data_IF_407218342430
#
_entry.id   IF_407218342430
#
_cell.length_a   1.000
_cell.length_b   1.000
_cell.length_c   1.000
_cell.angle_alpha   90.00
_cell.angle_beta   90.00
_cell.angle_gamma   90.00
#
_symmetry.space_group_name_H-M   'P 1'
#
loop_
_entity.id
_entity.type
_entity.pdbx_description
1 polymer ?
#
# COMPACT_ATOMS: atom_id res chain seq x y z
N UNK A 1 53.29 -29.18 36.24
CA UNK A 1 53.95 -29.13 34.94
C UNK A 1 53.11 -28.26 33.98
N UNK A 2 54.57 -26.91 34.36
CA UNK A 2 55.45 -26.67 32.64
C UNK A 2 54.75 -26.13 31.84
N UNK A 3 54.22 -24.66 31.73
CA UNK A 3 55.40 -23.86 31.09
C UNK A 3 55.22 -23.95 29.49
N UNK A 4 54.40 -23.25 28.41
CA UNK A 4 55.59 -22.08 28.06
C UNK A 4 54.69 -21.15 26.82
N UNK A 5 54.60 -20.14 26.65
CA UNK A 5 54.98 -19.67 25.29
C UNK A 5 56.39 -19.42 25.05
N UNK A 6 56.89 -19.38 23.80
CA UNK A 6 56.64 -18.00 23.17
C UNK A 6 57.22 -18.41 21.56
N UNK A 7 56.68 -16.97 21.12
CA UNK A 7 57.24 -16.02 19.14
C UNK A 7 57.43 -17.28 18.38
N UNK A 8 57.15 -16.68 17.56
CA UNK A 8 58.41 -15.99 15.85
C UNK A 8 57.51 -15.57 14.88
N UNK A 9 58.03 -14.14 15.09
CA UNK A 9 58.77 -13.00 13.94
C UNK A 9 58.47 -13.68 12.08
N UNK A 10 58.36 -12.54 11.46
CA UNK A 10 59.17 -11.46 10.86
C UNK A 10 58.57 -10.22 10.19
N UNK A 11 58.53 -9.07 10.44
CA UNK A 11 60.01 -8.68 9.84
C UNK A 11 59.53 -8.05 8.41
N UNK A 12 59.03 -7.11 8.07
CA UNK A 12 59.70 -6.06 7.07
C UNK A 12 59.16 -4.37 7.27
N UNK A 13 60.21 -4.41 7.71
CA UNK A 13 60.86 -2.62 7.75
C UNK A 13 61.33 -2.67 6.30
N UNK A 14 61.05 -1.53 6.18
CA UNK A 14 61.96 -0.41 4.96
C UNK A 14 60.92 0.45 5.16
N UNK A 15 61.00 2.03 5.55
CA UNK A 15 62.02 3.03 5.71
C UNK A 15 61.60 4.02 4.25
N UNK A 16 61.08 5.14 4.45
CA UNK A 16 61.70 5.97 4.03
C UNK A 16 61.47 7.42 4.76
N UNK A 17 62.29 8.05 5.53
CA UNK A 17 62.69 9.06 6.35
C UNK A 17 62.54 10.33 5.24
N UNK A 18 62.60 11.89 5.46
CA UNK A 18 62.30 12.52 6.33
C UNK A 18 62.12 14.06 6.03
N UNK A 19 61.23 14.71 6.81
CA UNK A 19 61.47 16.44 6.80
C UNK A 19 61.28 17.09 5.46
N UNK A 20 60.50 17.97 5.34
CA UNK A 20 60.56 19.17 6.69
C UNK A 20 59.69 20.47 6.69
N UNK A 21 59.70 21.48 7.57
CA UNK A 21 58.43 22.26 8.06
C UNK A 21 58.81 23.58 6.90
N UNK A 22 58.49 24.67 7.69
CA UNK A 22 58.76 25.62 7.45
C UNK A 22 57.84 26.89 6.52
N UNK A 23 56.93 28.11 7.65
CA UNK A 23 56.22 29.45 7.24
C UNK A 23 55.61 29.74 6.64
N UNK A 24 54.59 30.22 6.57
CA UNK A 24 53.63 31.24 7.44
C UNK A 24 54.07 32.20 6.69
N UNK A 25 52.98 33.15 6.03
CA UNK A 25 53.00 34.81 6.27
C UNK A 25 51.19 35.15 5.70
N UNK A 26 51.14 35.94 6.98
CA UNK A 26 49.86 36.69 7.19
C UNK A 26 49.91 37.62 5.92
N UNK A 27 48.42 37.53 5.34
CA UNK A 27 47.91 38.96 5.25
C UNK A 27 46.44 39.29 6.23
N UNK A 28 46.31 39.69 7.23
CA UNK A 28 44.92 40.47 7.78
C UNK A 28 44.61 42.07 7.06
N UNK A 29 44.07 42.00 6.25
CA UNK A 29 42.70 43.30 6.94
C UNK A 29 41.70 43.02 5.70
N UNK A 30 40.25 43.68 6.61
CA UNK A 30 39.29 43.02 5.88
C UNK A 30 38.08 42.49 6.52
N UNK A 31 37.61 43.08 7.69
CA UNK A 31 36.95 42.86 8.01
C UNK A 31 34.95 43.32 7.32
N UNK A 32 34.51 42.05 6.71
CA UNK A 32 33.06 42.27 7.13
C UNK A 32 32.65 40.80 7.31
N UNK A 33 31.45 40.88 8.31
CA UNK A 33 30.62 39.80 8.75
C UNK A 33 29.99 39.63 7.99
N UNK A 34 30.19 38.35 7.76
CA UNK A 34 28.70 36.76 7.52
C UNK A 34 29.41 35.92 7.59
N UNK A 35 28.72 34.88 8.78
CA UNK A 35 28.63 33.73 9.23
C UNK A 35 28.19 32.77 8.25
N UNK A 36 28.36 31.76 8.15
CA UNK A 36 28.30 30.73 6.84
C UNK A 36 26.69 30.10 6.60
N UNK A 37 26.54 31.27 5.62
CA UNK A 37 25.62 30.60 4.45
C UNK A 37 25.62 29.09 4.80
N UNK A 38 24.94 27.83 5.28
CA UNK A 38 24.27 27.22 5.15
C UNK A 38 23.88 26.89 3.81
N UNK A 39 24.40 26.42 2.60
CA UNK A 39 23.74 25.65 1.50
C UNK A 39 23.26 24.64 1.89
N UNK A 40 22.29 24.70 2.80
CA UNK A 40 20.61 24.56 3.00
C UNK A 40 20.47 23.46 1.44
N UNK A 41 20.62 22.51 0.99
CA UNK A 41 20.02 22.39 -0.58
C UNK A 41 18.68 22.56 0.30
N UNK A 42 18.10 23.37 -0.28
CA UNK A 42 16.63 23.57 -0.97
C UNK A 42 16.16 22.18 -1.30
N UNK A 43 16.11 21.53 -1.05
CA UNK A 43 15.17 20.50 -1.67
C UNK A 43 14.10 20.92 -2.34
N UNK A 44 14.44 21.17 -3.67
CA UNK A 44 12.89 22.03 -4.26
C UNK A 44 11.92 21.16 -3.81
N UNK A 45 11.27 21.97 -2.97
CA UNK A 45 9.55 21.97 -2.35
C UNK A 45 9.13 21.19 -3.73
N UNK A 46 8.86 20.05 -4.39
CA UNK A 46 8.18 19.60 -5.40
C UNK A 46 6.43 20.39 -4.93
N UNK A 47 6.52 21.40 -5.29
CA UNK A 47 4.43 21.64 -5.03
C UNK A 47 3.69 20.41 -5.13
N UNK A 48 4.00 19.86 -4.53
CA UNK A 48 2.97 18.42 -4.39
C UNK A 48 1.51 18.53 -4.71
N UNK A 49 1.18 19.12 -6.55
CA UNK A 49 -0.47 19.19 -6.50
C UNK A 49 -1.05 18.21 -6.22
N UNK A 50 -2.20 18.46 -5.79
CA UNK A 50 -3.38 17.44 -4.72
C UNK A 50 -3.34 16.29 -6.17
N UNK A 51 -3.55 15.11 -5.34
CA UNK A 51 -3.90 14.12 -6.18
C UNK A 51 -4.85 13.15 -5.51
N UNK A 52 -5.66 12.63 -6.35
CA UNK A 52 -6.76 11.92 -5.84
C UNK A 52 -6.70 10.47 -6.94
N UNK A 53 -6.48 9.00 -6.45
CA UNK A 53 -6.64 7.67 -7.12
C UNK A 53 -7.93 6.96 -6.32
N UNK A 54 -8.59 6.42 -7.36
CA UNK A 54 -9.95 5.47 -6.99
C UNK A 54 -9.70 4.19 -7.74
N UNK A 55 -9.65 3.23 -7.03
CA UNK A 55 -9.00 1.70 -8.12
C UNK A 55 -10.21 0.69 -7.23
N UNK A 56 -10.71 0.14 -8.47
CA UNK A 56 -11.60 -0.88 -8.29
C UNK A 56 -11.19 -2.46 -8.34
N UNK A 57 -11.16 -3.11 -8.14
CA UNK A 57 -10.85 -5.13 -8.63
C UNK A 57 -12.34 -5.94 -8.37
N UNK A 58 -12.85 -6.65 -9.40
CA UNK A 58 -14.00 -7.32 -9.56
C UNK A 58 -13.45 -8.70 -8.82
N UNK A 59 -14.25 -9.41 -8.57
CA UNK A 59 -14.26 -11.02 -8.07
C UNK A 59 -14.23 -11.63 -8.73
N UNK A 60 -13.38 -12.84 -8.82
CA UNK A 60 -13.59 -14.08 -9.51
C UNK A 60 -15.01 -14.73 -9.26
N UNK A 61 -15.79 -14.75 -10.35
CA UNK A 61 -17.19 -15.08 -10.43
C UNK A 61 -17.46 -16.91 -9.88
N UNK A 62 -16.39 -17.58 -10.39
CA UNK A 62 -16.82 -19.16 -9.86
C UNK A 62 -16.30 -19.19 -8.45
N UNK A 63 -14.97 -18.41 -8.17
CA UNK A 63 -14.40 -18.53 -6.90
C UNK A 63 -15.31 -17.88 -5.81
N UNK A 64 -16.35 -16.98 -6.24
CA UNK A 64 -17.57 -16.11 -5.45
C UNK A 64 -18.35 -17.40 -4.86
N UNK A 65 -18.98 -17.94 -6.27
CA UNK A 65 -20.28 -18.80 -6.52
C UNK A 65 -19.68 -20.05 -5.10
N UNK A 66 -18.53 -21.03 -5.54
CA UNK A 66 -17.74 -21.82 -4.39
C UNK A 66 -18.01 -21.47 -3.04
N UNK A 67 -17.55 -20.20 -2.52
CA UNK A 67 -17.18 -19.70 -1.13
C UNK A 67 -18.54 -19.36 -1.02
N UNK A 68 -19.88 -19.04 -1.55
CA UNK A 68 -21.14 -19.01 -1.36
C UNK A 68 -21.62 -20.00 -1.01
N UNK A 69 -21.40 -20.99 -1.52
CA UNK A 69 -21.92 -22.63 -0.99
C UNK A 69 -21.16 -23.24 0.12
N UNK A 70 -20.64 -22.74 0.23
CA UNK A 70 -19.45 -23.54 1.63
C UNK A 70 -19.96 -22.20 2.78
N UNK A 71 -20.43 -21.32 2.86
CA UNK A 71 -20.66 -20.00 3.54
C UNK A 71 -21.80 -20.95 4.06
N UNK A 72 -22.58 -20.56 3.20
CA UNK A 72 -23.87 -21.18 3.20
C UNK A 72 -24.32 -22.47 4.15
N UNK A 73 -23.36 -23.56 3.74
CA UNK A 73 -23.81 -25.00 4.20
C UNK A 73 -23.13 -25.02 5.51
N UNK A 74 -22.07 -24.03 6.16
CA UNK A 74 -21.64 -23.85 7.59
C UNK A 74 -22.54 -23.13 8.23
N UNK A 75 -23.24 -22.15 7.51
CA UNK A 75 -24.46 -21.06 8.02
C UNK A 75 -25.45 -22.41 8.84
N UNK A 76 -26.09 -23.09 7.81
CA UNK A 76 -26.98 -24.41 8.08
C UNK A 76 -27.28 -24.84 9.41
N UNK A 77 -24.90 -25.86 9.09
CA UNK A 77 -24.90 -26.46 9.73
C UNK A 77 -24.91 -25.66 11.61
N UNK A 78 -24.47 -24.23 11.56
CA UNK A 78 -24.46 -24.03 12.47
C UNK A 78 -25.49 -23.52 13.14
N UNK A 79 -26.94 -23.61 12.65
CA UNK A 79 -28.03 -23.81 12.99
C UNK A 79 -28.63 -25.07 13.48
N UNK A 80 -28.22 -26.17 13.10
CA UNK A 80 -28.76 -27.28 13.47
C UNK A 80 -29.44 -28.13 11.80
N UNK A 81 -29.65 -27.70 11.06
CA UNK A 81 -30.38 -27.34 9.51
C UNK A 81 -28.88 -28.44 8.89
N UNK A 82 -29.39 -29.45 8.35
CA UNK A 82 -28.97 -29.80 6.80
C UNK A 82 -28.21 -28.86 5.86
N UNK A 83 -26.58 -29.31 5.43
CA UNK A 83 -26.46 -28.40 4.48
C UNK A 83 -27.30 -28.98 3.11
N UNK A 84 -27.69 -27.66 2.26
CA UNK A 84 -28.26 -27.67 1.27
C UNK A 84 -27.32 -26.70 0.35
N UNK A 85 -27.27 -26.71 -0.97
CA UNK A 85 -26.91 -25.56 -2.28
C UNK A 85 -27.39 -24.28 -1.69
N UNK A 86 -26.33 -23.43 -1.79
CA UNK A 86 -27.26 -21.87 -1.69
C UNK A 86 -28.18 -21.44 -2.35
N UNK A 87 -29.04 -20.62 -2.38
CA UNK A 87 -29.85 -19.95 -2.85
C UNK A 87 -29.00 -19.41 -4.28
N UNK A 88 -29.51 -19.86 -5.61
CA UNK A 88 -28.99 -19.12 -6.73
C UNK A 88 -28.79 -17.82 -6.71
N UNK A 89 -27.41 -16.75 -6.99
CA UNK A 89 -27.32 -15.89 -7.13
C UNK A 89 -26.90 -15.47 -8.77
N UNK A 90 -27.65 -14.14 -9.26
CA UNK A 90 -27.47 -13.91 -10.64
C UNK A 90 -25.88 -13.78 -10.82
N UNK A 91 -25.65 -14.52 -12.24
CA UNK A 91 -24.07 -14.05 -12.66
C UNK A 91 -24.00 -12.58 -12.83
N UNK A 92 -24.69 -11.66 -13.38
CA UNK A 92 -24.19 -10.90 -13.61
C UNK A 92 -24.57 -9.84 -12.21
N UNK A 93 -24.87 -10.40 -11.37
CA UNK A 93 -24.78 -9.91 -10.15
C UNK A 93 -23.04 -10.32 -9.67
N UNK A 94 -22.68 -11.20 -9.63
CA UNK A 94 -21.79 -11.66 -9.20
C UNK A 94 -20.28 -10.73 -10.17
N UNK A 95 -20.35 -11.09 -11.51
CA UNK A 95 -19.52 -10.36 -12.54
C UNK A 95 -19.46 -9.05 -12.08
N UNK A 96 -20.75 -8.24 -11.24
CA UNK A 96 -21.02 -6.61 -11.35
C UNK A 96 -19.99 -6.43 -9.69
N UNK A 97 -20.12 -7.23 -8.55
CA UNK A 97 -19.41 -7.47 -7.61
C UNK A 97 -18.09 -6.43 -7.43
N UNK A 98 -17.85 -5.46 -7.19
CA UNK A 98 -16.42 -5.12 -7.01
C UNK A 98 -15.99 -5.58 -5.01
N UNK A 99 -15.49 -6.34 -4.98
CA UNK A 99 -14.55 -7.22 -4.14
C UNK A 99 -13.47 -6.37 -3.45
N UNK A 100 -13.03 -5.46 -4.23
CA UNK A 100 -11.82 -4.61 -3.67
C UNK A 100 -12.39 -3.13 -3.99
N UNK A 101 -12.00 -1.95 -3.13
CA UNK A 101 -12.27 -0.95 -3.73
C UNK A 101 -11.18 0.31 -2.92
N UNK A 102 -10.49 0.52 -3.46
CA UNK A 102 -9.34 1.58 -2.32
C UNK A 102 -9.68 2.84 -3.36
N UNK A 103 -9.67 4.12 -2.60
CA UNK A 103 -9.47 5.79 -2.71
C UNK A 103 -8.26 6.18 -1.72
N UNK A 104 -6.90 6.71 -2.29
CA UNK A 104 -5.47 7.41 -1.90
C UNK A 104 -5.96 9.16 -2.42
N UNK A 105 -5.49 9.36 -1.26
CA UNK A 105 -5.50 11.18 -1.28
C UNK A 105 -4.45 11.56 -0.50
N UNK A 106 -3.88 12.13 -1.95
CA UNK A 106 -2.50 12.86 -1.69
C UNK A 106 -2.42 14.55 -1.69
N UNK A 107 -2.59 15.30 -0.66
CA UNK A 107 -2.42 16.57 -0.66
C UNK A 107 -1.23 17.68 -0.49
N UNK A 108 -0.34 17.04 -0.97
CA UNK A 108 1.30 17.97 -0.46
C UNK A 108 2.04 17.54 0.80
N UNK A 109 0.91 17.56 1.97
CA UNK A 109 1.31 17.25 2.98
C UNK A 109 1.00 16.34 4.05
N UNK A 110 0.10 15.39 3.37
CA UNK A 110 -0.74 14.47 4.06
C UNK A 110 -1.15 13.33 2.79
N UNK A 111 -1.50 12.10 3.57
CA UNK A 111 -1.89 10.98 2.27
C UNK A 111 -2.94 10.45 3.44
N UNK A 112 -4.22 9.75 2.57
CA UNK A 112 -5.16 9.21 3.15
C UNK A 112 -5.26 7.68 2.64
N UNK A 113 -5.42 6.76 2.73
CA UNK A 113 -6.11 5.75 1.97
C UNK A 113 -6.99 4.63 2.64
N UNK A 114 -8.12 4.76 2.23
CA UNK A 114 -9.64 4.12 2.56
C UNK A 114 -9.91 2.87 1.60
N UNK A 115 -9.85 1.71 2.23
CA UNK A 115 -9.79 1.08 1.59
C UNK A 115 -11.27 -0.22 2.03
N UNK A 116 -12.09 -0.97 0.79
CA UNK A 116 -13.36 -1.64 1.14
C UNK A 116 -13.54 -2.87 0.71
N UNK A 117 -13.00 -3.99 1.40
CA UNK A 117 -13.34 -5.50 0.97
C UNK A 117 -14.75 -5.66 1.07
N UNK A 118 -15.16 -7.15 0.09
CA UNK A 118 -16.55 -7.12 -0.08
C UNK A 118 -16.40 -8.95 -0.61
N UNK A 119 -16.98 -9.15 0.57
CA UNK A 119 -17.21 -10.53 0.31
C UNK A 119 -19.08 -11.16 0.44
N UNK A 120 -19.55 -12.18 -0.80
CA UNK A 120 -20.55 -12.55 -0.53
C UNK A 120 -20.68 -13.66 0.23
N UNK A 121 -21.59 -13.93 1.42
CA UNK A 121 -21.91 -14.84 2.16
C UNK A 121 -23.09 -15.22 2.77
N UNK A 122 -23.06 -16.02 3.30
CA UNK A 122 -24.60 -16.29 3.99
C UNK A 122 -24.66 -15.20 5.33
N UNK A 123 -25.53 -14.56 6.08
CA UNK A 123 -26.20 -13.87 6.79
C UNK A 123 -26.59 -15.05 8.05
N UNK A 124 -25.57 -15.22 9.12
CA UNK A 124 -25.98 -16.08 9.94
C UNK A 124 -27.29 -15.34 11.27
N UNK A 125 -27.41 -13.85 10.66
CA UNK A 125 -28.21 -12.95 11.34
C UNK A 125 -30.00 -12.96 10.58
N UNK A 126 -29.62 -13.36 9.73
CA UNK A 126 -30.96 -13.75 8.64
C UNK A 126 -31.09 -15.07 7.63
N UNK A 127 -31.97 -16.03 8.75
CA UNK A 127 -31.80 -17.48 8.09
C UNK A 127 -30.57 -17.98 7.11
N UNK A 128 -29.27 -17.70 7.47
CA UNK A 128 -28.49 -18.03 6.15
C UNK A 128 -28.75 -17.25 5.04
N UNK A 129 -29.43 -16.14 4.92
CA UNK A 129 -29.77 -15.55 3.26
C UNK A 129 -28.60 -15.00 2.73
N UNK A 130 -28.02 -15.51 1.50
CA UNK A 130 -27.05 -14.64 0.83
C UNK A 130 -26.77 -13.07 0.74
N UNK A 131 -26.16 -12.54 1.32
CA UNK A 131 -25.34 -11.34 1.61
C UNK A 131 -24.22 -10.63 1.32
N UNK A 132 -23.72 -9.29 1.26
CA UNK A 132 -22.60 -8.93 0.66
C UNK A 132 -21.83 -7.77 1.65
N UNK A 133 -20.85 -8.31 2.84
CA UNK A 133 -20.52 -8.00 3.73
C UNK A 133 -19.32 -7.00 3.45
N UNK A 134 -18.74 -6.33 4.39
CA UNK A 134 -18.17 -5.25 3.86
C UNK A 134 -17.04 -4.87 4.78
N UNK A 135 -15.83 -5.12 5.14
CA UNK A 135 -14.93 -4.58 5.88
C UNK A 135 -13.76 -3.81 5.36
N UNK A 136 -13.84 -2.54 5.81
CA UNK A 136 -13.50 -1.63 5.96
C UNK A 136 -11.96 -1.19 6.57
N UNK A 137 -11.00 -0.52 6.08
CA UNK A 137 -9.67 -0.19 6.66
C UNK A 137 -9.62 1.14 6.47
N UNK A 138 -8.83 1.86 7.04
CA UNK A 138 -8.33 3.53 6.87
C UNK A 138 -7.10 3.93 7.61
N UNK A 139 -6.08 4.42 6.50
CA UNK A 139 -4.87 4.91 7.08
C UNK A 139 -4.76 6.62 6.36
N UNK A 140 -4.45 7.02 7.60
CA UNK A 140 -4.09 8.79 7.51
C UNK A 140 -3.02 9.02 8.06
N UNK A 141 -2.83 9.51 7.13
CA UNK A 141 -0.66 10.01 7.60
C UNK A 141 -0.92 11.59 7.78
N UNK A 142 -1.09 12.43 8.36
CA UNK A 142 -0.93 13.64 8.87
C UNK A 142 0.16 14.36 8.74
N UNK A 143 1.32 13.89 9.38
CA UNK A 143 2.90 13.86 9.64
C UNK A 143 3.20 13.01 9.43
N UNK A 144 4.87 12.76 9.51
CA UNK A 144 5.82 12.13 9.41
C UNK A 144 6.00 11.38 11.34
N UNK A 145 5.20 12.40 11.88
CA UNK A 145 5.73 11.78 13.11
C UNK A 145 4.00 11.17 13.78
N UNK A 146 2.87 11.26 12.73
CA UNK A 146 1.75 10.74 13.36
C UNK A 146 1.03 10.59 12.01
N UNK A 147 0.26 9.07 12.19
CA UNK A 147 -0.61 8.18 11.46
C UNK A 147 -1.92 8.33 12.54
N UNK A 148 -2.76 7.85 12.21
CA UNK A 148 -4.30 7.43 12.23
C UNK A 148 -4.59 6.47 11.47
N UNK A 149 -4.22 5.00 12.19
CA UNK A 149 -4.89 4.06 11.69
C UNK A 149 -6.33 3.38 12.24
N UNK A 150 -6.98 2.40 11.29
CA UNK A 150 -8.31 2.36 11.48
C UNK A 150 -8.66 0.77 11.31
N UNK A 151 -9.71 0.05 11.69
CA UNK A 151 -10.19 -1.00 10.99
C UNK A 151 -11.45 -1.47 11.98
N UNK A 152 -12.61 -1.74 10.75
CA UNK A 152 -13.46 -2.55 11.35
C UNK A 152 -13.60 -3.84 11.37
N UNK A 153 -15.18 -4.65 11.76
CA UNK A 153 -14.64 -5.78 11.56
C UNK A 153 -14.01 -6.53 10.11
N UNK A 154 -13.46 -7.97 10.79
CA UNK A 154 -13.06 -8.01 9.51
C UNK A 154 -13.76 -8.80 8.47
N UNK A 155 -13.50 -9.20 7.17
CA UNK A 155 -14.22 -10.51 6.03
C UNK A 155 -14.06 -11.48 7.25
N UNK A 156 -13.60 -12.11 7.52
CA UNK A 156 -13.62 -13.27 8.61
C UNK A 156 -14.41 -13.54 9.64
N UNK A 157 -14.41 -12.11 10.54
CA UNK A 157 -15.28 -12.07 11.48
C UNK A 157 -17.20 -11.96 11.21
N UNK A 158 -16.99 -11.03 10.09
CA UNK A 158 -18.27 -10.97 9.63
C UNK A 158 -19.02 -12.36 9.17
N UNK A 159 -18.15 -13.30 8.77
CA UNK A 159 -18.51 -14.13 8.26
C UNK A 159 -18.38 -15.77 8.98
N UNK A 160 -18.09 -15.51 10.22
CA UNK A 160 -18.47 -16.09 11.20
C UNK A 160 -19.24 -16.29 11.80
N UNK A 161 -20.37 -17.58 11.74
CA UNK A 161 -21.52 -17.63 12.02
C UNK A 161 -21.41 -17.73 13.94
N UNK A 162 -20.40 -17.89 14.55
CA UNK A 162 -20.47 -18.51 15.92
C UNK A 162 -19.45 -16.82 16.58
N UNK A 163 -18.68 -16.28 15.80
CA UNK A 163 -18.53 -14.97 16.81
C UNK A 163 -18.92 -13.74 16.40
N UNK A 164 -18.74 -12.90 17.20
CA UNK A 164 -19.53 -11.48 17.33
C UNK A 164 -18.24 -10.86 16.61
N UNK A 165 -18.92 -9.69 15.51
CA UNK A 165 -17.79 -8.66 15.03
C UNK A 165 -17.31 -7.99 15.96
N UNK A 166 -16.44 -7.73 16.21
CA UNK A 166 -15.29 -7.11 16.95
C UNK A 166 -15.68 -5.38 16.33
N UNK A 167 -15.70 -4.61 17.90
CA UNK A 167 -15.99 -3.24 18.05
C UNK A 167 -14.61 -2.83 16.68
N UNK A 168 -15.51 -1.47 16.39
CA UNK A 168 -14.57 -0.64 15.29
C UNK A 168 -13.28 0.08 16.17
N UNK A 169 -11.96 -0.10 15.82
CA UNK A 169 -11.09 -0.13 16.89
C UNK A 169 -10.27 1.37 15.66
N UNK A 170 -9.56 2.39 16.05
CA UNK A 170 -8.93 3.59 15.88
C UNK A 170 -7.43 3.32 16.70
N UNK A 171 -6.14 3.49 15.92
CA UNK A 171 -4.86 3.70 16.96
C UNK A 171 -4.66 5.14 16.37
N UNK A 172 -4.10 6.14 16.82
CA UNK A 172 -3.10 6.79 16.81
C UNK A 172 -1.81 6.52 17.02
N UNK A 173 -0.76 6.66 15.96
CA UNK A 173 0.55 6.24 16.69
C UNK A 173 1.20 7.31 16.34
N UNK A 174 1.81 8.16 17.36
CA UNK A 174 2.59 9.44 17.42
C UNK A 174 4.30 8.34 17.73
N UNK A 175 5.27 9.07 16.66
CA UNK A 175 6.26 8.62 16.80
C UNK A 175 7.11 9.30 15.90
N UNK A 176 7.98 9.61 15.96
CA UNK A 176 8.92 9.90 14.26
C UNK A 176 9.27 8.79 14.07
N UNK A 177 9.20 8.78 12.87
CA UNK A 177 9.59 7.43 11.84
C UNK A 177 11.21 8.01 11.27
N UNK A 178 11.97 7.16 11.92
CA UNK A 178 13.41 7.79 11.63
C UNK A 178 13.74 7.59 9.58
N UNK A 179 12.83 7.18 9.05
CA UNK A 179 12.87 7.64 7.13
C UNK A 179 12.27 8.94 7.01
N UNK A 180 11.66 9.68 7.89
CA UNK A 180 11.18 11.02 7.40
C UNK A 180 12.51 11.60 6.94
N UNK A 181 13.49 12.00 7.44
CA UNK A 181 14.57 13.16 7.08
C UNK A 181 15.27 12.61 5.65
N UNK A 182 14.70 11.20 5.51
CA UNK A 182 16.03 11.56 4.53
C UNK A 182 16.02 11.41 2.97
N UNK A 183 16.99 12.07 2.37
CA UNK A 183 16.92 12.61 1.11
C UNK A 183 16.42 11.54 -0.08
N UNK A 184 15.30 11.39 -0.41
CA UNK A 184 15.11 10.45 -1.21
C UNK A 184 15.07 10.77 -3.26
N UNK A 185 15.80 9.98 -3.95
CA UNK A 185 15.67 10.18 -5.42
C UNK A 185 14.67 9.99 -5.54
N UNK A 186 14.04 10.46 -6.78
CA UNK A 186 13.46 10.08 -7.34
C UNK A 186 13.65 9.49 -8.38
N UNK A 187 13.34 8.21 -8.56
CA UNK A 187 13.24 6.80 -9.56
C UNK A 187 12.60 7.14 -10.73
N UNK A 188 13.13 8.15 -11.50
CA UNK A 188 12.33 8.46 -12.51
C UNK A 188 11.93 8.06 -13.65
N UNK A 189 10.78 7.53 -13.94
CA UNK A 189 10.55 6.39 -15.23
C UNK A 189 10.39 6.89 -16.36
N UNK A 190 11.18 7.59 -16.98
CA UNK A 190 11.67 8.02 -18.01
C UNK A 190 12.36 6.72 -19.16
N UNK A 191 12.08 7.13 -20.58
CA UNK A 191 12.40 5.99 -21.35
C UNK A 191 11.91 4.52 -21.29
N UNK A 192 11.19 4.39 -20.14
CA UNK A 192 9.96 3.28 -19.96
C UNK A 192 8.96 2.81 -20.38
N UNK A 193 8.84 2.16 -21.06
CA UNK A 193 7.67 1.40 -22.01
C UNK A 193 5.95 1.95 -20.65
N UNK A 194 5.18 3.13 -21.48
CA UNK A 194 4.06 3.40 -20.67
C UNK A 194 2.54 2.77 -21.21
N UNK A 195 1.42 2.13 -20.18
CA UNK A 195 0.83 1.64 -20.73
C UNK A 195 -0.03 2.18 -20.52
N UNK A 196 -1.81 2.28 -21.31
CA UNK A 196 -3.02 3.08 -21.01
C UNK A 196 -3.54 2.36 -19.68
N UNK A 197 -3.81 3.24 -18.62
CA UNK A 197 -3.81 2.45 -17.77
C UNK A 197 -5.83 3.20 -17.36
N UNK A 198 -6.29 3.84 -18.29
CA UNK A 198 -7.52 4.51 -18.82
C UNK A 198 -7.86 5.77 -17.75
N UNK A 199 -8.96 6.36 -18.09
CA UNK A 199 -9.09 7.56 -17.39
C UNK A 199 -8.45 9.20 -17.95
N UNK A 200 -7.77 8.89 -19.06
CA UNK A 200 -6.62 9.64 -19.69
C UNK A 200 -5.47 9.69 -18.76
N UNK A 201 -4.96 8.28 -18.06
CA UNK A 201 -3.55 8.05 -17.31
C UNK A 201 -2.88 7.36 -18.12
N UNK A 202 -1.21 7.49 -17.68
CA UNK A 202 -0.83 6.01 -18.37
C UNK A 202 -0.25 5.88 -17.20
N UNK A 203 0.49 4.84 -16.99
CA UNK A 203 1.07 3.89 -16.16
C UNK A 203 2.49 3.42 -16.37
N UNK A 204 3.15 2.89 -15.75
CA UNK A 204 4.53 2.33 -16.03
C UNK A 204 5.06 0.92 -14.98
N UNK A 205 4.90 0.06 -15.32
CA UNK A 205 5.08 -1.57 -14.72
C UNK A 205 6.50 -1.16 -13.89
N UNK A 206 6.42 -1.93 -12.58
CA UNK A 206 7.19 -1.69 -11.89
C UNK A 206 8.65 -2.52 -12.26
N UNK A 207 7.77 -3.89 -12.46
CA UNK A 207 8.87 -4.69 -13.38
C UNK A 207 9.74 -4.09 -14.32
N UNK A 208 9.25 -3.25 -14.93
CA UNK A 208 10.20 -2.46 -16.21
C UNK A 208 10.71 -2.09 -15.44
N UNK A 209 10.80 -0.94 -14.38
CA UNK A 209 11.51 -0.32 -13.48
C UNK A 209 13.10 -1.17 -13.03
N UNK A 210 12.36 -1.89 -12.56
CA UNK A 210 13.48 -3.30 -11.99
C UNK A 210 14.17 -4.22 -13.10
N UNK A 211 14.06 -4.49 -14.26
CA UNK A 211 14.32 -4.74 -15.28
C UNK A 211 15.39 -3.63 -15.76
N UNK A 212 15.28 -2.74 -15.74
CA UNK A 212 16.81 -1.46 -16.00
C UNK A 212 17.10 -1.00 -15.62
N UNK A 213 16.94 -1.36 -13.79
CA UNK A 213 18.13 -1.04 -12.98
C UNK A 213 18.53 -2.07 -12.97
N UNK A 214 18.51 -3.75 -13.21
CA UNK A 214 19.18 -4.63 -13.64
C UNK A 214 20.03 -4.46 -14.85
N UNK A 215 20.08 -3.38 -15.63
CA UNK A 215 20.64 -3.83 -16.81
C UNK A 215 20.10 -4.62 -18.10
N UNK A 216 18.79 -5.76 -17.62
CA UNK A 216 17.90 -6.28 -18.44
C UNK A 216 17.19 -5.78 -19.53
N UNK A 217 17.20 -6.34 -20.18
CA UNK A 217 16.04 -5.56 -21.80
C UNK A 217 14.46 -5.91 -21.29
N UNK A 218 13.85 -4.59 -21.03
CA UNK A 218 12.66 -4.21 -20.25
C UNK A 218 11.52 -4.90 -21.29
N UNK A 219 10.87 -5.42 -20.88
CA UNK A 219 9.63 -6.92 -21.21
C UNK A 219 8.64 -5.97 -21.05
N UNK A 220 8.58 -5.14 -20.42
CA UNK A 220 6.94 -4.11 -19.99
C UNK A 220 6.58 -4.97 -18.75
N UNK A 221 5.23 -5.88 -18.74
CA UNK A 221 4.50 -6.10 -17.38
C UNK A 221 5.40 -7.29 -17.68
N UNK A 222 6.31 -7.76 -16.56
CA UNK A 222 7.53 -8.78 -16.92
C UNK A 222 6.93 -9.72 -16.00
N UNK A 223 6.33 -9.71 -14.70
CA UNK A 223 5.85 -10.35 -12.99
C UNK A 223 4.92 -10.35 -13.49
N UNK A 224 4.07 -11.81 -12.71
CA UNK A 224 2.50 -12.18 -12.72
C UNK A 224 2.05 -11.44 -11.73
N UNK A 225 2.88 -11.39 -10.85
CA UNK A 225 1.88 -10.00 -9.62
C UNK A 225 3.11 -8.65 -9.96
N UNK A 226 2.49 -7.79 -10.47
CA UNK A 226 2.62 -6.63 -10.79
C UNK A 226 2.13 -5.11 -10.21
N UNK A 227 2.55 -3.77 -10.33
CA UNK A 227 1.77 -2.87 -9.87
C UNK A 227 2.60 -1.69 -11.04
N UNK A 228 1.62 -1.08 -11.39
CA UNK A 228 1.65 -0.12 -13.04
C UNK A 228 1.20 1.22 -12.13
N UNK A 229 2.62 1.95 -12.19
CA UNK A 229 2.94 3.18 -11.37
C UNK A 229 2.51 4.54 -12.51
N UNK A 230 1.97 5.30 -11.79
CA UNK A 230 2.00 6.95 -12.62
C UNK A 230 2.72 6.92 -13.56
N UNK A 231 2.64 7.58 -14.87
CA UNK A 231 3.84 7.77 -15.19
C UNK A 231 4.52 9.37 -15.10
N UNK A 232 3.25 10.34 -14.69
CA UNK A 232 3.55 11.45 -14.58
C UNK A 232 4.21 11.59 -13.44
N UNK A 233 4.29 10.86 -12.40
CA UNK A 233 4.00 11.20 -10.61
C UNK A 233 4.38 9.14 -9.72
N UNK A 234 5.34 8.24 -10.38
CA UNK A 234 5.53 7.48 -9.97
C UNK A 234 5.37 7.35 -8.85
N UNK A 235 5.83 8.62 -7.47
CA UNK A 235 5.88 8.33 -6.51
C UNK A 235 5.36 10.13 -5.73
N UNK A 236 4.59 9.65 -4.96
CA UNK A 236 4.03 11.52 -4.04
C UNK A 236 4.76 11.23 -2.87
N UNK A 237 5.72 12.42 -2.78
CA UNK A 237 6.23 12.67 -1.96
C UNK A 237 5.28 13.12 -1.00
N UNK A 238 4.95 12.76 0.72
CA UNK A 238 4.18 13.37 1.68
C UNK A 238 5.37 12.93 2.83
N UNK A 239 5.68 14.72 3.19
CA UNK A 239 6.78 14.48 4.56
C UNK A 239 8.50 13.79 4.30
N UNK A 240 9.04 13.95 2.84
CA UNK A 240 10.07 13.16 2.75
C UNK A 240 9.64 11.58 2.38
N UNK A 241 8.50 11.41 3.04
CA UNK A 241 8.38 9.36 2.56
C UNK A 241 7.41 9.66 0.95
N UNK A 242 8.46 8.72 -0.06
CA UNK A 242 7.70 8.75 -1.21
C UNK A 242 6.86 7.53 -1.13
N UNK A 243 5.45 7.87 -1.41
CA UNK A 243 4.59 6.51 -1.51
C UNK A 243 4.33 6.01 -2.88
N UNK A 244 3.98 4.99 -3.51
CA UNK A 244 3.98 4.74 -4.82
C UNK A 244 3.03 5.68 -4.98
N UNK A 245 2.31 5.63 -6.71
CA UNK A 245 1.02 6.14 -7.24
C UNK A 245 0.77 5.16 -7.95
N UNK A 246 0.32 4.21 -6.94
CA UNK A 246 -0.53 2.99 -8.15
C UNK A 246 -1.87 3.20 -9.25
N UNK A 247 -1.65 2.85 -10.02
CA UNK A 247 -2.88 2.76 -11.02
C UNK A 247 -3.57 1.64 -11.43
N UNK A 248 -2.81 0.69 -11.50
CA UNK A 248 -3.08 -0.54 -11.75
C UNK A 248 -2.64 -1.87 -10.77
N UNK A 249 -2.70 -3.14 -10.23
CA UNK A 249 -2.22 -4.01 -10.09
C UNK A 249 -2.62 -4.96 -10.66
N UNK A 250 -1.95 -6.28 -11.50
CA UNK A 250 -2.06 -7.08 -11.57
C UNK A 250 -1.31 -8.13 -10.94
N UNK A 251 -2.28 -8.98 -10.66
CA UNK A 251 -2.06 -10.74 -9.57
C UNK A 251 -2.56 -11.47 -10.42
N UNK A 252 -1.80 -12.72 -10.55
CA UNK A 252 -1.76 -14.26 -11.44
C UNK A 252 -3.04 -14.83 -9.70
N UNK A 253 -4.10 -15.18 -10.50
CA UNK A 253 -4.91 -16.03 -9.71
C UNK A 253 -4.05 -17.27 -9.38
N UNK A 254 -3.33 -17.64 -9.22
CA UNK A 254 -2.45 -18.78 -9.38
C UNK A 254 -1.20 -18.63 -8.32
N UNK A 255 -0.29 -17.32 -8.11
CA UNK A 255 0.79 -17.20 -7.35
C UNK A 255 0.37 -16.85 -5.70
N UNK A 256 -1.14 -16.60 -5.51
CA UNK A 256 -1.84 -15.98 -4.22
C UNK A 256 -2.06 -17.48 -3.77
N UNK A 257 -2.27 -18.33 -4.44
CA UNK A 257 -2.41 -19.88 -3.84
C UNK A 257 -1.49 -20.36 -2.49
N UNK A 258 -0.11 -20.04 -3.06
CA UNK A 258 1.24 -20.60 -2.74
C UNK A 258 1.82 -20.09 -1.45
N UNK A 259 1.48 -18.63 -1.03
CA UNK A 259 3.14 -18.27 0.00
C UNK A 259 2.63 -17.47 0.38
N UNK A 260 0.96 -16.72 1.32
CA UNK A 260 1.22 -15.72 2.11
C UNK A 260 -0.22 -15.37 3.19
N UNK A 261 -1.69 -16.35 2.78
CA UNK A 261 -2.21 -16.10 3.44
C UNK A 261 -3.58 -16.99 3.62
N UNK A 262 -2.69 -17.89 4.55
CA UNK A 262 -3.74 -19.17 4.84
C UNK A 262 -4.95 -18.67 5.65
N UNK A 263 -5.16 -17.72 6.02
CA UNK A 263 -6.26 -17.37 6.57
C UNK A 263 -8.34 -16.71 6.06
N UNK A 264 -7.57 -16.24 4.55
CA UNK A 264 -8.60 -16.25 3.57
C UNK A 264 -9.07 -16.95 2.46
N UNK A 265 -8.75 -18.14 2.95
CA UNK A 265 -8.73 -19.82 1.83
C UNK A 265 -10.22 -19.46 0.84
N UNK A 266 -10.90 -18.46 0.78
CA UNK A 266 -12.11 -18.44 -0.32
C UNK A 266 -11.81 -17.25 -0.79
N UNK A 267 -11.66 -15.89 -0.32
CA UNK A 267 -11.72 -14.45 -0.87
C UNK A 267 -10.26 -14.05 -1.98
N UNK A 268 -9.47 -14.78 -1.62
CA UNK A 268 -8.15 -14.37 -2.50
C UNK A 268 -8.17 -15.06 -3.97
N UNK A 269 -8.72 -15.78 -4.27
CA UNK A 269 -9.35 -16.43 -5.70
C UNK A 269 -9.69 -14.91 -6.35
N UNK A 270 -10.46 -14.30 -5.37
CA UNK A 270 -11.22 -12.70 -5.91
C UNK A 270 -10.47 -12.05 -6.17
N UNK A 271 -9.12 -11.52 -6.25
CA UNK A 271 -8.33 -10.42 -6.34
C UNK A 271 -8.09 -10.66 -7.73
N UNK A 272 -8.53 -10.43 -9.06
CA UNK A 272 -8.64 -10.13 -10.44
C UNK A 272 -8.25 -9.07 -9.92
N UNK A 273 -7.18 -8.63 -10.76
CA UNK A 273 -6.36 -7.32 -11.47
C UNK A 273 -7.62 -6.07 -10.77
N UNK A 274 -6.69 -5.10 -9.87
CA UNK A 274 -7.40 -3.92 -9.60
C UNK A 274 -7.02 -3.18 -10.70
N UNK A 275 -8.03 -2.12 -10.97
CA UNK A 275 -7.98 -1.40 -12.29
C UNK A 275 -8.46 0.31 -11.50
N UNK A 276 -7.86 0.90 -12.59
CA UNK A 276 -8.25 2.79 -12.13
C UNK A 276 -9.52 3.02 -12.64
N UNK A 277 -10.53 3.42 -11.44
CA UNK A 277 -11.39 3.58 -11.78
C UNK A 277 -11.97 5.60 -12.23
N UNK A 278 -10.85 5.68 -11.24
CA UNK A 278 -10.78 7.56 -11.42
C UNK A 278 -9.58 8.18 -11.04
N UNK A 279 -9.16 9.09 -11.25
CA UNK A 279 -7.72 9.98 -10.72
C UNK A 279 -8.18 11.68 -11.44
N UNK A 280 -7.29 12.30 -10.45
CA UNK A 280 -7.45 13.55 -10.51
C UNK A 280 -6.58 14.30 -10.22
N UNK A 281 -5.73 14.83 -10.48
CA UNK A 281 -4.77 15.88 -10.22
C UNK A 281 -4.96 17.30 -10.27
N UNK A 282 -4.58 17.82 -9.26
CA UNK A 282 -4.53 19.62 -9.03
C UNK A 282 -6.47 19.90 -8.08
N UNK A 283 -7.09 19.04 -8.30
CA UNK A 283 -8.35 19.16 -7.34
C UNK A 283 -7.44 19.28 -6.15
N UNK A 284 -8.19 20.46 -5.25
CA UNK A 284 -8.16 20.36 -4.36
C UNK A 284 -8.82 19.24 -2.69
N UNK A 285 -8.25 18.95 -2.14
CA UNK A 285 -8.77 17.86 -1.27
C UNK A 285 -9.10 18.19 -0.26
N UNK A 286 -10.27 18.13 0.11
CA UNK A 286 -10.80 18.66 1.13
C UNK A 286 -10.36 18.58 2.31
N UNK A 287 -9.77 19.24 3.37
CA UNK A 287 -9.28 18.75 4.83
C UNK A 287 -9.83 17.68 5.61
N UNK A 288 -11.12 18.07 5.97
CA UNK A 288 -12.02 17.08 6.34
C UNK A 288 -11.38 15.52 6.14
N UNK A 289 -11.41 15.27 5.09
CA UNK A 289 -11.04 14.04 4.39
C UNK A 289 -9.27 13.61 5.31
N UNK A 290 -8.58 13.96 5.79
CA UNK A 290 -7.77 13.50 6.73
C UNK A 290 -7.99 13.65 8.37
N UNK A 291 -8.71 13.79 8.78
CA UNK A 291 -9.84 13.95 9.64
C UNK A 291 -10.35 12.64 10.84
N UNK A 292 -9.80 12.00 11.75
CA UNK A 292 -10.51 11.46 12.36
C UNK A 292 -11.95 10.69 12.58
N UNK A 293 -12.52 11.83 12.45
CA UNK A 293 -14.04 11.89 11.91
C UNK A 293 -14.61 11.27 10.73
N UNK A 294 -13.84 11.86 9.48
CA UNK A 294 -13.77 10.87 8.59
C UNK A 294 -13.54 9.56 8.42
N UNK A 295 -12.22 9.30 9.39
CA UNK A 295 -12.01 7.91 9.30
C UNK A 295 -12.97 7.02 9.95
N UNK A 296 -13.80 7.72 11.41
CA UNK A 296 -14.58 6.82 11.81
C UNK A 296 -16.28 6.49 11.18
N UNK A 297 -16.20 7.56 10.48
CA UNK A 297 -17.45 7.79 9.33
C UNK A 297 -17.67 6.98 8.74
N UNK A 298 -16.39 6.94 7.92
CA UNK A 298 -16.27 5.31 6.66
C UNK A 298 -16.40 3.92 7.45
N UNK A 299 -15.61 3.92 8.61
CA UNK A 299 -15.31 2.41 9.38
C UNK A 299 -16.77 2.48 9.86
N UNK A 300 -17.95 3.50 10.03
CA UNK A 300 -18.91 2.85 10.83
C UNK A 300 -20.54 3.03 9.92
N UNK A 301 -19.98 3.01 8.58
CA UNK A 301 -21.16 2.58 7.26
C UNK A 301 -21.50 1.29 7.41
N UNK A 302 -22.42 0.51 6.51
CA UNK A 302 -22.97 -0.42 6.88
C UNK A 302 -21.96 -1.68 6.58
N UNK A 303 -21.56 -2.72 7.72
CA UNK A 303 -20.68 -3.53 7.54
C UNK A 303 -21.80 -4.72 6.49
N UNK A 304 -22.54 -4.91 6.20
CA UNK A 304 -23.67 -5.75 5.36
C UNK A 304 -24.70 -4.86 4.36
N UNK A 305 -24.93 -5.34 3.31
CA UNK A 305 -25.99 -5.52 2.35
C UNK A 305 -26.83 -6.20 1.73
N UNK A 306 -27.81 -6.29 1.71
CA UNK A 306 -28.78 -6.96 0.84
C UNK A 306 -28.14 -7.58 -0.78
N UNK A 307 -28.08 -8.71 -1.00
CA UNK A 307 -27.47 -8.84 -2.98
C UNK A 307 -28.70 -7.68 -3.76
N UNK A 308 -28.44 -7.22 -4.41
CA UNK A 308 -29.51 -6.76 -5.62
C UNK A 308 -29.72 -5.30 -5.00
N UNK A 309 -29.15 -5.07 -3.50
CA UNK A 309 -29.20 -3.58 -3.29
C UNK A 309 -28.46 -2.80 -3.86
N UNK A 310 -28.40 -2.26 -4.96
CA UNK A 310 -27.87 -1.10 -5.68
C UNK A 310 -29.46 0.04 -6.10
#
# INVERSE_FOLDING_TARGET
>A
MRRHSPRRSSARQNKIRALLPVILALVVAGCDAAKPGAAGATGSAVDTVPLRVVRAGKGYVPGMRKFLDISYGACLVSKGQAPTPAPAVPEATLANLVVHEEEELFDGRRWAKYETYRAIGADPGNQCQPAVFHARSVQIETTCESSLGGMAATLSELLDPQRPPRALVLHEDTGADPECDRPRTQDGVEGLPSVDAGQGARCVWNSARVERAAGIAVSGAGSPSDICLYERRPFYFVKGYGRPVILQIRTDVHSLTGAYLPAFAGEIEGFGNVNLVSISEGTAIPSDRFSRAAAEAFLRQPVKTALGSR
#
